data_IF_755038289322
#
_entry.id   IF_755038289322
#
_cell.length_a   1.000
_cell.length_b   1.000
_cell.length_c   1.000
_cell.angle_alpha   90.00
_cell.angle_beta   90.00
_cell.angle_gamma   90.00
#
_symmetry.space_group_name_H-M   'P 1'
#
loop_
_entity.id
_entity.type
_entity.pdbx_description
1 polymer ?
#
# COMPACT_ATOMS: atom_id res chain seq x y z
N UNK A 1 21.57 20.81 -11.22
CA UNK A 1 20.75 19.69 -11.79
C UNK A 1 21.40 18.37 -10.56
N UNK A 2 20.01 17.77 -10.36
CA UNK A 2 20.35 16.77 -9.49
C UNK A 2 21.01 15.55 -10.13
N UNK A 3 22.20 14.57 -9.34
CA UNK A 3 22.46 13.43 -9.77
C UNK A 3 21.43 12.34 -9.45
N UNK A 4 21.24 11.61 -10.47
CA UNK A 4 20.35 10.32 -10.50
C UNK A 4 21.24 9.22 -11.12
N UNK A 5 21.32 8.34 -9.67
CA UNK A 5 21.66 6.95 -10.34
C UNK A 5 20.52 5.85 -10.53
N UNK A 6 20.64 4.91 -11.45
CA UNK A 6 19.55 3.63 -11.54
C UNK A 6 19.80 2.92 -11.55
N UNK A 7 19.34 1.65 -11.05
CA UNK A 7 19.09 0.41 -11.29
C UNK A 7 17.89 -0.25 -11.45
N UNK A 8 18.13 -1.12 -12.92
CA UNK A 8 16.90 -1.52 -13.13
C UNK A 8 16.50 -2.88 -12.83
N UNK A 9 15.71 -3.72 -12.37
CA UNK A 9 15.67 -5.24 -12.72
C UNK A 9 15.64 -5.44 -14.54
N UNK A 10 15.65 -6.53 -14.45
CA UNK A 10 15.89 -7.38 -15.99
C UNK A 10 14.65 -7.48 -16.38
N UNK A 11 14.19 -7.15 -17.48
CA UNK A 11 12.69 -7.55 -17.90
C UNK A 11 12.34 -9.15 -18.36
N UNK A 12 10.78 -9.04 -18.33
CA UNK A 12 10.73 -10.22 -18.32
C UNK A 12 10.37 -10.67 -19.61
N UNK A 13 10.57 -12.11 -20.02
CA UNK A 13 10.21 -12.60 -21.23
C UNK A 13 9.33 -12.40 -22.05
N UNK A 14 8.87 -12.59 -23.46
CA UNK A 14 7.72 -12.71 -24.02
C UNK A 14 6.93 -14.07 -24.45
N UNK A 15 5.82 -13.96 -24.32
CA UNK A 15 5.04 -14.98 -24.22
C UNK A 15 5.02 -15.78 -25.28
N UNK A 16 5.49 -16.96 -26.31
CA UNK A 16 5.27 -18.04 -26.85
C UNK A 16 4.01 -17.97 -27.77
N UNK A 17 4.47 -17.92 -29.06
CA UNK A 17 2.95 -18.23 -30.04
C UNK A 17 2.87 -19.08 -30.21
N UNK A 18 1.05 -19.55 -29.63
CA UNK A 18 0.57 -21.26 -30.01
C UNK A 18 -1.23 -20.83 -29.94
N UNK A 19 -1.49 -21.83 -30.40
CA UNK A 19 -3.09 -21.87 -30.80
C UNK A 19 -4.20 -21.41 -30.01
N UNK A 20 -3.57 -20.74 -28.45
CA UNK A 20 -4.31 -20.49 -27.63
C UNK A 20 -3.50 -19.30 -26.90
N UNK A 21 -2.31 -18.73 -27.54
CA UNK A 21 -1.44 -17.75 -26.93
C UNK A 21 -0.50 -18.37 -25.65
N UNK A 22 0.99 -18.16 -25.79
CA UNK A 22 1.84 -18.21 -24.60
C UNK A 22 1.27 -17.04 -23.53
N UNK A 23 1.83 -17.40 -22.16
CA UNK A 23 1.84 -16.16 -21.30
C UNK A 23 3.21 -15.66 -21.54
N UNK A 24 2.84 -14.12 -21.09
CA UNK A 24 4.22 -13.23 -21.05
C UNK A 24 4.87 -13.95 -20.09
N UNK A 25 6.04 -13.89 -19.94
CA UNK A 25 7.51 -14.04 -19.21
C UNK A 25 7.05 -12.88 -18.26
N UNK A 26 6.90 -13.47 -16.80
CA UNK A 26 7.23 -12.56 -15.20
C UNK A 26 8.44 -11.26 -15.85
N UNK A 27 9.07 -9.93 -15.17
CA UNK A 27 9.82 -9.11 -14.47
C UNK A 27 10.66 -9.65 -13.93
N UNK A 28 11.62 -9.53 -14.12
CA UNK A 28 13.10 -10.33 -13.23
C UNK A 28 12.84 -8.43 -11.98
N UNK A 29 12.64 -9.46 -11.18
CA UNK A 29 12.96 -8.22 -9.80
C UNK A 29 14.33 -7.51 -9.73
N UNK A 30 14.16 -6.14 -9.16
CA UNK A 30 15.39 -5.20 -8.92
C UNK A 30 16.46 -5.70 -7.73
N UNK A 31 17.71 -5.80 -8.08
CA UNK A 31 18.77 -5.53 -7.05
C UNK A 31 18.91 -4.19 -6.02
N UNK A 32 19.99 -4.15 -5.27
CA UNK A 32 19.95 -3.07 -4.27
C UNK A 32 20.73 -2.55 -5.51
N UNK A 33 20.76 -0.68 -5.28
CA UNK A 33 21.42 0.27 -5.59
C UNK A 33 22.20 0.71 -5.17
N UNK A 34 22.45 0.39 -3.74
CA UNK A 34 24.08 0.51 -2.94
C UNK A 34 23.64 -0.65 -2.15
N UNK A 35 24.86 -1.97 -2.21
CA UNK A 35 25.03 -2.81 -0.89
C UNK A 35 26.18 -2.88 -0.62
N UNK A 36 26.35 -2.20 1.30
CA UNK A 36 27.24 -2.41 1.67
C UNK A 36 26.91 -3.68 2.36
N UNK A 37 27.98 -4.95 2.54
CA UNK A 37 27.99 -5.90 4.11
C UNK A 37 29.04 -5.50 4.82
N UNK A 38 28.93 -5.66 5.90
CA UNK A 38 30.27 -6.06 6.73
C UNK A 38 29.69 -6.99 7.77
N UNK A 39 30.73 -7.71 8.83
CA UNK A 39 30.55 -8.60 9.33
C UNK A 39 31.23 -7.41 10.95
N UNK A 40 30.15 -7.45 11.90
CA UNK A 40 30.37 -6.42 12.81
C UNK A 40 28.88 -5.52 13.21
N UNK A 41 29.06 -5.22 14.59
CA UNK A 41 28.39 -4.25 14.97
C UNK A 41 28.79 -2.76 14.45
N UNK A 42 28.61 -2.50 13.46
CA UNK A 42 29.49 -0.99 12.88
C UNK A 42 28.53 0.45 12.42
N UNK A 43 29.48 1.16 12.30
CA UNK A 43 28.63 2.52 11.98
C UNK A 43 29.01 2.99 10.81
N UNK A 44 27.59 3.35 9.54
CA UNK A 44 28.21 3.53 8.69
C UNK A 44 27.10 5.32 8.09
N UNK A 45 27.63 6.09 7.44
CA UNK A 45 27.60 7.61 7.09
C UNK A 45 27.28 7.78 5.56
N UNK A 46 26.17 8.22 5.32
CA UNK A 46 25.88 8.30 4.18
C UNK A 46 25.89 9.80 4.08
N UNK A 47 26.37 10.44 3.29
CA UNK A 47 26.29 12.08 2.49
C UNK A 47 25.56 11.88 1.33
N UNK A 48 23.96 12.32 1.16
CA UNK A 48 23.41 13.22 0.16
C UNK A 48 23.57 14.59 0.00
N UNK A 49 23.18 14.78 -1.51
CA UNK A 49 23.18 16.44 -1.81
C UNK A 49 22.56 16.76 -3.21
N UNK A 50 21.28 16.22 -3.11
CA UNK A 50 20.76 16.74 -4.32
C UNK A 50 20.49 15.38 -5.28
N UNK A 51 20.63 13.80 -4.37
CA UNK A 51 20.60 13.02 -5.07
C UNK A 51 19.33 12.07 -5.32
N UNK A 52 19.26 11.71 -6.62
CA UNK A 52 18.04 10.22 -6.20
C UNK A 52 18.26 9.02 -6.55
N UNK A 53 18.37 8.06 -5.82
CA UNK A 53 18.83 6.61 -5.91
C UNK A 53 17.77 5.84 -5.94
N UNK A 54 17.90 5.41 -7.20
CA UNK A 54 16.50 4.47 -7.46
C UNK A 54 16.73 2.80 -8.03
N UNK A 55 16.04 2.17 -7.32
CA UNK A 55 15.87 0.60 -7.63
C UNK A 55 14.56 0.41 -8.13
N UNK A 56 14.27 -0.23 -9.37
CA UNK A 56 12.81 -0.33 -10.09
C UNK A 56 13.19 -2.21 -10.66
N UNK A 57 11.98 -2.03 -10.22
CA UNK A 57 11.55 -3.66 -10.94
C UNK A 57 12.19 -3.82 -12.13
N UNK A 58 12.16 -5.03 -13.03
CA UNK A 58 11.97 -5.15 -14.10
C UNK A 58 10.74 -4.95 -15.16
N UNK A 59 10.21 -4.71 -16.13
CA UNK A 59 8.89 -4.73 -16.60
C UNK A 59 8.42 -6.41 -17.18
N UNK A 60 6.94 -6.21 -16.72
CA UNK A 60 6.60 -7.93 -17.08
C UNK A 60 6.54 -8.14 -18.69
N UNK A 61 6.49 -9.15 -18.65
CA UNK A 61 6.84 -9.72 -20.47
C UNK A 61 5.37 -9.56 -20.69
N UNK A 62 5.47 -9.22 -22.13
CA UNK A 62 4.23 -9.26 -23.33
C UNK A 62 3.59 -10.49 -23.23
N UNK A 63 2.04 -10.79 -22.94
CA UNK A 63 1.29 -12.00 -23.46
C UNK A 63 1.85 -12.47 -24.83
N UNK A 64 1.38 -13.51 -25.49
CA UNK A 64 1.30 -14.36 -26.95
C UNK A 64 0.50 -13.84 -27.39
N UNK A 65 0.44 -13.77 -28.60
CA UNK A 65 -0.48 -14.17 -29.57
C UNK A 65 -1.25 -14.68 -29.70
N UNK A 66 -2.92 -14.84 -29.92
CA UNK A 66 -3.69 -15.81 -29.82
C UNK A 66 -3.86 -16.78 -30.87
N UNK A 67 -3.96 -17.92 -31.36
CA UNK A 67 -3.57 -18.54 -32.23
C UNK A 67 -4.77 -18.40 -33.86
N UNK A 68 -4.77 -19.11 -34.45
CA UNK A 68 -6.00 -18.38 -35.82
C UNK A 68 -6.47 -19.91 -35.50
N UNK A 69 -7.98 -19.85 -35.76
CA UNK A 69 -8.77 -20.94 -35.60
C UNK A 69 -8.61 -21.79 -36.50
N UNK A 70 -8.93 -23.00 -36.58
CA UNK A 70 -9.25 -23.88 -37.86
C UNK A 70 -9.76 -23.46 -39.33
N UNK A 71 -9.18 -23.88 -40.49
CA UNK A 71 -10.26 -23.65 -41.59
C UNK A 71 -11.65 -24.76 -41.08
N UNK A 72 -12.83 -24.26 -41.55
CA UNK A 72 -13.99 -25.01 -41.70
C UNK A 72 -13.81 -26.04 -42.77
N UNK A 73 -14.36 -27.32 -42.57
CA UNK A 73 -14.44 -28.44 -43.12
C UNK A 73 -15.42 -28.02 -44.54
N UNK A 74 -14.72 -28.37 -46.14
CA UNK A 74 -15.73 -28.40 -47.23
C UNK A 74 -17.20 -29.38 -46.92
N UNK A 75 -18.07 -28.95 -46.96
CA UNK A 75 -19.83 -30.07 -47.67
C UNK A 75 -19.32 -30.98 -48.41
N UNK A 76 -19.68 -32.06 -47.94
CA UNK A 76 -19.78 -33.33 -49.14
C UNK A 76 -20.94 -33.03 -50.21
N UNK A 77 -20.33 -33.63 -51.42
CA UNK A 77 -20.73 -33.86 -52.55
C UNK A 77 -22.16 -34.47 -52.51
N UNK A 78 -23.30 -34.12 -52.94
CA UNK A 78 -24.49 -34.73 -53.02
C UNK A 78 -24.35 -35.90 -54.18
N UNK A 79 -24.61 -36.97 -53.96
CA UNK A 79 -25.26 -37.79 -54.92
C UNK A 79 -26.73 -37.31 -55.48
N UNK A 80 -26.46 -38.13 -57.81
CA UNK A 80 -27.43 -37.13 -57.96
C UNK A 80 -28.87 -37.48 -57.93
N UNK A 81 -29.58 -36.48 -57.31
CA UNK A 81 -31.00 -36.41 -56.72
C UNK A 81 -30.96 -36.42 -55.45
N UNK A 82 -29.60 -35.98 -54.88
CA UNK A 82 -29.34 -35.56 -52.85
C UNK A 82 -29.08 -34.12 -52.72
N UNK A 83 -29.39 -33.81 -51.77
CA UNK A 83 -29.38 -32.37 -51.82
C UNK A 83 -27.46 -32.25 -51.12
N UNK A 84 -26.82 -31.55 -51.41
CA UNK A 84 -25.60 -31.55 -51.02
C UNK A 84 -25.16 -31.05 -49.59
N UNK A 85 -23.79 -31.97 -48.68
CA UNK A 85 -23.65 -31.57 -47.42
C UNK A 85 -23.81 -29.89 -47.07
N UNK A 86 -24.15 -29.53 -46.16
CA UNK A 86 -23.90 -28.56 -45.55
C UNK A 86 -21.79 -28.16 -45.68
N UNK A 87 -21.49 -27.18 -45.61
CA UNK A 87 -19.99 -26.35 -45.43
C UNK A 87 -19.68 -27.06 -43.22
N UNK A 88 -18.71 -27.63 -43.47
CA UNK A 88 -18.33 -27.47 -41.86
C UNK A 88 -17.88 -25.67 -41.40
N UNK A 89 -18.64 -25.40 -39.97
CA UNK A 89 -18.16 -24.51 -39.67
C UNK A 89 -16.53 -23.91 -39.42
N UNK A 90 -16.14 -22.79 -39.77
CA UNK A 90 -14.81 -22.79 -39.32
C UNK A 90 -14.48 -23.09 -37.58
N UNK A 91 -13.58 -23.30 -37.64
CA UNK A 91 -12.85 -23.40 -35.64
C UNK A 91 -12.36 -21.83 -35.69
N UNK A 92 -12.91 -21.78 -33.92
CA UNK A 92 -12.82 -20.29 -33.22
C UNK A 92 -11.50 -20.06 -33.63
N UNK A 93 -10.90 -18.96 -33.14
CA UNK A 93 -9.47 -18.34 -33.12
C UNK A 93 -9.47 -18.79 -31.85
N UNK A 94 -8.02 -18.67 -31.49
CA UNK A 94 -7.24 -18.79 -30.36
C UNK A 94 -7.49 -18.27 -29.48
N UNK A 95 -7.71 -17.50 -27.77
CA UNK A 95 -7.63 -16.50 -27.46
C UNK A 95 -5.73 -16.20 -27.17
N UNK A 96 -5.88 -14.64 -26.35
CA UNK A 96 -4.69 -14.23 -26.69
C UNK A 96 -3.82 -14.00 -24.98
N UNK A 97 -2.80 -14.82 -25.12
CA UNK A 97 -1.83 -15.32 -23.96
C UNK A 97 -1.90 -13.79 -23.02
N UNK A 98 -2.24 -14.05 -21.75
CA UNK A 98 -1.97 -13.05 -20.63
C UNK A 98 -0.40 -12.41 -20.23
N UNK A 99 -0.25 -11.07 -20.09
CA UNK A 99 0.78 -10.48 -20.02
C UNK A 99 1.64 -11.21 -18.48
N UNK A 100 2.69 -11.28 -18.76
CA UNK A 100 3.59 -11.57 -17.44
C UNK A 100 3.29 -10.43 -16.47
N UNK A 101 3.46 -10.66 -15.21
CA UNK A 101 3.68 -9.56 -14.37
C UNK A 101 4.60 -8.76 -14.19
N UNK A 102 4.84 -7.35 -13.60
CA UNK A 102 6.04 -7.04 -13.47
C UNK A 102 6.78 -6.98 -12.09
N UNK A 103 8.34 -7.22 -11.91
CA UNK A 103 8.88 -7.39 -11.25
C UNK A 103 8.93 -6.62 -9.86
N UNK A 104 9.29 -7.22 -8.73
CA UNK A 104 8.83 -6.14 -7.64
C UNK A 104 10.60 -4.99 -7.69
N UNK A 105 9.96 -4.12 -7.15
CA UNK A 105 11.19 -3.08 -6.71
C UNK A 105 11.93 -3.54 -5.10
N UNK A 106 13.99 -3.42 -5.51
CA UNK A 106 14.68 -3.86 -4.80
C UNK A 106 14.49 -2.67 -4.04
N UNK A 107 15.29 -3.42 -2.61
CA UNK A 107 16.29 -2.62 -1.76
C UNK A 107 17.46 -1.11 -2.14
N UNK A 108 17.19 0.18 -2.32
CA UNK A 108 17.64 0.95 -2.84
C UNK A 108 18.69 1.02 -2.04
N UNK A 109 19.00 1.27 -0.96
CA UNK A 109 20.02 1.25 -0.13
C UNK A 109 20.41 0.39 1.57
N UNK A 110 21.00 -1.00 0.71
CA UNK A 110 21.16 -1.97 1.98
C UNK A 110 21.97 -2.13 2.74
N UNK A 111 21.75 -1.69 3.95
CA UNK A 111 22.75 -1.99 4.96
C UNK A 111 22.03 -2.63 5.93
N UNK A 112 21.73 -3.78 5.96
CA UNK A 112 21.38 -4.54 7.09
C UNK A 112 22.13 -5.25 7.54
N UNK A 113 23.53 -5.16 7.95
CA UNK A 113 24.36 -5.55 8.82
C UNK A 113 24.39 -4.30 9.67
N UNK A 114 23.96 -2.88 9.48
CA UNK A 114 24.63 -2.22 10.56
C UNK A 114 23.31 -1.57 11.55
N UNK A 115 24.26 -1.51 12.29
CA UNK A 115 22.97 -1.30 13.94
C UNK A 115 23.07 0.46 13.93
N UNK A 116 24.33 1.46 13.39
CA UNK A 116 23.53 2.97 13.33
C UNK A 116 24.26 2.95 12.10
N UNK A 117 23.15 4.00 11.68
CA UNK A 117 23.30 4.40 10.19
C UNK A 117 23.43 6.12 10.43
N UNK A 118 24.14 6.97 9.77
CA UNK A 118 23.84 8.54 9.73
C UNK A 118 23.67 8.87 8.53
N UNK A 119 22.81 9.41 8.20
CA UNK A 119 22.29 10.36 7.15
C UNK A 119 22.38 11.63 6.98
N UNK A 120 23.34 12.27 6.44
CA UNK A 120 23.37 13.66 6.31
C UNK A 120 22.39 14.22 4.86
N UNK A 121 21.48 14.70 4.81
CA UNK A 121 20.79 15.10 3.70
C UNK A 121 20.71 17.01 3.72
N UNK A 122 21.90 17.13 2.84
CA UNK A 122 22.20 18.24 2.07
C UNK A 122 21.54 18.57 0.96
N UNK A 123 21.10 19.85 0.48
CA UNK A 123 21.10 20.69 -0.47
C UNK A 123 22.53 20.61 -1.39
N UNK A 124 22.21 21.13 -2.85
CA UNK A 124 23.78 20.66 -3.70
C UNK A 124 24.38 21.69 -3.49
N UNK A 125 25.45 21.71 -4.08
CA UNK A 125 26.30 22.90 -4.28
C UNK A 125 25.80 24.18 -4.58
N UNK A 126 24.83 24.16 -5.44
CA UNK A 126 24.09 26.01 -6.09
C UNK A 126 22.72 25.92 -5.59
N UNK A 127 22.24 25.10 -4.57
CA UNK A 127 21.21 25.03 -3.58
C UNK A 127 20.12 24.84 -4.58
N UNK A 128 19.94 24.39 -5.69
CA UNK A 128 18.66 24.01 -6.94
C UNK A 128 18.24 23.44 -7.13
N UNK A 129 18.66 22.22 -6.28
CA UNK A 129 17.96 21.10 -5.58
C UNK A 129 18.17 20.57 -4.34
N UNK A 130 16.98 20.54 -3.17
CA UNK A 130 16.72 20.67 -1.88
C UNK A 130 16.11 19.07 -1.49
N UNK A 131 15.91 18.08 -2.50
CA UNK A 131 15.96 16.98 -2.09
C UNK A 131 16.34 15.67 -2.38
N UNK A 132 16.48 14.69 -1.56
CA UNK A 132 17.48 13.55 -1.64
C UNK A 132 16.31 12.42 -1.34
N UNK A 133 16.21 11.53 -2.44
CA UNK A 133 15.25 10.37 -2.69
C UNK A 133 15.98 9.21 -2.81
N UNK A 134 15.37 8.27 -1.63
CA UNK A 134 16.01 6.72 -1.99
C UNK A 134 14.47 5.88 -2.44
N UNK A 135 14.26 6.09 -3.75
CA UNK A 135 13.03 5.61 -4.30
C UNK A 135 12.95 3.87 -4.30
N UNK A 136 11.96 3.02 -4.33
CA UNK A 136 12.07 1.67 -4.80
C UNK A 136 10.70 1.71 -5.02
N UNK A 137 10.96 1.27 -6.92
CA UNK A 137 9.79 1.09 -7.58
C UNK A 137 9.30 -0.49 -8.06
N UNK A 138 8.37 -0.89 -8.15
CA UNK A 138 8.10 -2.11 -8.95
C UNK A 138 7.91 -1.99 -10.07
N UNK A 139 8.15 -2.61 -11.22
CA UNK A 139 8.10 -3.19 -12.49
C UNK A 139 6.66 -2.82 -13.22
N UNK A 140 6.98 -2.09 -14.51
CA UNK A 140 5.61 -2.15 -14.94
C UNK A 140 4.68 -3.13 -14.96
N UNK A 141 3.71 -3.65 -14.92
CA UNK A 141 2.87 -5.15 -15.57
C UNK A 141 3.06 -5.64 -16.99
N UNK A 142 3.25 -6.34 -17.31
CA UNK A 142 3.32 -7.02 -18.78
C UNK A 142 2.03 -6.70 -19.50
N UNK A 143 1.82 -6.05 -20.84
CA UNK A 143 0.87 -5.93 -21.46
C UNK A 143 -0.01 -7.48 -22.38
N UNK A 144 -1.04 -7.56 -22.01
CA UNK A 144 -2.38 -8.79 -22.47
C UNK A 144 -1.89 -8.85 -23.86
N UNK A 145 -1.79 -10.63 -24.39
CA UNK A 145 -1.55 -10.65 -25.92
C UNK A 145 -2.82 -10.64 -26.88
N UNK A 146 -2.65 -10.21 -27.75
CA UNK A 146 -3.63 -10.03 -28.47
C UNK A 146 -4.38 -11.27 -29.05
N UNK A 147 -5.72 -11.03 -29.59
CA UNK A 147 -6.71 -12.28 -29.73
C UNK A 147 -6.01 -12.83 -30.81
N UNK A 148 -6.48 -14.13 -31.21
CA UNK A 148 -6.48 -14.86 -32.29
C UNK A 148 -7.58 -15.01 -33.35
N UNK A 149 -7.66 -14.79 -34.70
CA UNK A 149 -8.09 -14.22 -35.71
C UNK A 149 -9.04 -16.03 -35.37
N UNK A 150 -10.28 -15.97 -35.87
CA UNK A 150 -11.22 -16.68 -36.50
C UNK A 150 -11.44 -17.23 -37.36
N UNK A 151 -11.34 -19.10 -37.69
CA UNK A 151 -11.43 -19.51 -38.87
C UNK A 151 -12.19 -19.39 -39.84
N UNK A 152 -11.06 -19.07 -41.32
CA UNK A 152 -12.83 -19.41 -42.18
C UNK A 152 -13.80 -19.99 -42.49
N UNK A 153 -14.54 -19.47 -43.17
CA UNK A 153 -15.93 -20.54 -42.98
C UNK A 153 -15.94 -21.87 -44.13
N UNK A 154 -16.30 -22.86 -43.72
CA UNK A 154 -16.43 -23.98 -44.90
C UNK A 154 -17.33 -23.42 -46.33
N UNK A 155 -16.58 -24.36 -47.31
CA UNK A 155 -17.36 -23.94 -48.89
C UNK A 155 -18.65 -24.52 -48.75
N UNK A 156 -19.76 -24.42 -49.38
CA UNK A 156 -20.70 -25.21 -49.48
C UNK A 156 -20.35 -26.68 -50.73
N UNK A 157 -20.89 -27.59 -50.19
CA UNK A 157 -20.37 -29.21 -51.52
C UNK A 157 -21.89 -28.16 -52.44
N UNK A 158 -20.63 -28.71 -53.78
CA UNK A 158 -21.35 -28.65 -55.29
C UNK A 158 -22.28 -29.68 -55.33
N UNK A 159 -23.31 -29.66 -55.89
CA UNK A 159 -24.68 -30.59 -56.24
C UNK A 159 -25.06 -30.24 -57.55
N UNK A 160 -24.88 -31.27 -58.54
CA UNK A 160 -25.34 -31.11 -59.63
C UNK A 160 -27.19 -31.55 -59.95
N UNK A 161 -27.88 -30.14 -59.28
CA UNK A 161 -29.01 -29.94 -59.58
C UNK A 161 -30.02 -30.37 -58.56
N UNK A 162 -29.39 -30.28 -57.15
CA UNK A 162 -30.28 -30.10 -56.31
C UNK A 162 -30.44 -28.58 -55.27
N UNK A 163 -31.38 -28.03 -54.52
CA UNK A 163 -31.49 -26.92 -54.04
C UNK A 163 -30.09 -26.75 -53.13
N UNK A 164 -28.59 -26.22 -52.94
CA UNK A 164 -27.77 -26.58 -52.66
C UNK A 164 -28.03 -26.12 -51.04
N UNK A 165 -26.95 -27.05 -50.18
CA UNK A 165 -26.50 -26.19 -48.56
C UNK A 165 -25.98 -25.16 -48.15
N UNK A 166 -26.04 -24.83 -47.08
CA UNK A 166 -25.55 -23.21 -46.82
C UNK A 166 -24.20 -23.54 -46.57
N UNK A 167 -23.29 -22.46 -46.96
CA UNK A 167 -22.69 -22.05 -46.42
C UNK A 167 -21.82 -22.35 -44.94
N UNK A 168 -20.71 -23.09 -44.23
CA UNK A 168 -20.54 -22.66 -43.05
C UNK A 168 -20.61 -21.29 -42.59
N UNK A 169 -20.73 -21.25 -41.33
CA UNK A 169 -19.94 -19.68 -40.53
C UNK A 169 -18.34 -19.39 -40.19
N UNK A 170 -18.02 -18.95 -40.55
CA UNK A 170 -16.63 -18.47 -39.71
C UNK A 170 -16.88 -18.53 -38.46
N UNK A 171 -15.27 -18.83 -38.01
CA UNK A 171 -15.29 -19.15 -36.60
C UNK A 171 -15.00 -17.99 -35.78
N UNK A 172 -15.44 -17.81 -34.63
CA UNK A 172 -15.36 -16.38 -34.17
C UNK A 172 -13.68 -16.03 -34.26
N UNK A 173 -13.35 -15.04 -33.97
CA UNK A 173 -12.04 -14.65 -32.99
C UNK A 173 -11.94 -14.82 -31.50
N UNK A 174 -10.78 -15.18 -31.38
CA UNK A 174 -10.84 -15.42 -29.84
C UNK A 174 -11.09 -14.16 -28.96
N UNK A 175 -10.50 -14.26 -27.23
CA UNK A 175 -10.59 -13.06 -26.87
C UNK A 175 -9.05 -12.52 -26.47
N UNK A 176 -9.07 -11.46 -26.40
CA UNK A 176 -7.55 -10.23 -25.87
C UNK A 176 -6.95 -10.93 -24.64
N UNK A 177 -5.41 -10.93 -24.44
CA UNK A 177 -5.24 -11.88 -22.85
C UNK A 177 -5.00 -10.79 -22.03
N UNK A 178 -5.20 -10.44 -20.71
CA UNK A 178 -5.30 -9.63 -19.80
C UNK A 178 -3.69 -8.92 -19.64
N UNK A 179 -3.86 -7.58 -19.39
CA UNK A 179 -2.32 -7.37 -18.75
C UNK A 179 -1.77 -7.90 -17.22
N UNK A 180 -0.44 -8.17 -17.31
CA UNK A 180 -0.20 -7.88 -16.00
C UNK A 180 -0.10 -7.64 -14.82
N UNK A 181 0.20 -7.31 -13.92
CA UNK A 181 -0.06 -6.57 -12.48
C UNK A 181 0.93 -5.63 -12.63
N UNK A 182 1.65 -4.76 -12.09
CA UNK A 182 2.50 -4.20 -11.90
C UNK A 182 3.47 -4.85 -10.61
N UNK A 183 4.57 -4.80 -10.64
CA UNK A 183 5.18 -5.10 -9.71
C UNK A 183 5.33 -4.25 -8.41
N UNK A 184 5.85 -4.62 -6.99
CA UNK A 184 4.97 -4.14 -5.41
C UNK A 184 7.15 -3.33 -5.44
N UNK A 185 6.64 -1.98 -4.63
CA UNK A 185 7.56 -1.67 -4.44
C UNK A 185 8.62 -2.11 -3.12
N UNK A 186 9.74 -1.91 -3.53
CA UNK A 186 10.89 -2.36 -2.63
C UNK A 186 10.84 -1.36 -1.14
N UNK A 187 12.02 -1.18 -0.32
CA UNK A 187 12.56 -0.72 0.75
C UNK A 187 13.41 0.56 -0.30
N UNK A 188 13.19 1.68 0.17
CA UNK A 188 14.40 2.73 0.11
C UNK A 188 15.19 2.92 1.16
N UNK A 189 15.85 1.99 2.56
CA UNK A 189 16.56 1.85 2.90
C UNK A 189 16.39 0.37 3.78
N UNK A 190 17.44 -0.20 4.44
CA UNK A 190 17.38 -1.51 4.59
C UNK A 190 18.34 -1.40 5.68
N UNK A 191 18.31 -2.05 7.30
CA UNK A 191 18.73 -1.75 8.06
C UNK A 191 19.05 -3.09 9.26
N UNK A 192 19.47 -3.28 10.29
CA UNK A 192 19.31 -4.39 10.68
C UNK A 192 17.89 -4.02 11.95
N UNK A 193 17.81 -5.24 12.48
CA UNK A 193 16.69 -4.86 13.37
C UNK A 193 17.15 -4.29 15.19
N UNK A 194 16.31 -3.60 15.55
CA UNK A 194 17.06 -2.43 16.67
C UNK A 194 17.96 -1.24 16.20
N UNK A 195 18.63 -1.02 15.17
CA UNK A 195 19.12 -0.03 14.33
C UNK A 195 18.72 1.50 14.18
N UNK A 196 19.76 2.55 14.85
CA UNK A 196 19.39 3.73 15.07
C UNK A 196 20.23 4.36 13.60
N UNK A 197 19.08 5.02 13.55
CA UNK A 197 19.38 5.54 11.41
C UNK A 197 19.13 7.17 12.54
N UNK A 198 20.35 8.04 11.99
CA UNK A 198 20.53 9.30 12.73
C UNK A 198 20.25 10.21 11.33
N UNK A 199 19.45 11.30 11.33
CA UNK A 199 19.04 11.78 10.15
C UNK A 199 19.85 13.46 10.73
N UNK A 200 20.03 14.45 9.71
CA UNK A 200 20.25 15.72 9.54
C UNK A 200 20.47 16.17 8.07
N UNK A 201 21.18 17.29 8.81
CA UNK A 201 20.89 18.55 6.88
C UNK A 201 19.51 19.00 7.06
N UNK A 202 20.06 20.07 5.87
CA UNK A 202 18.87 21.14 5.42
C UNK A 202 17.94 20.63 4.20
N UNK A 203 18.66 19.72 3.60
CA UNK A 203 17.59 19.33 2.27
C UNK A 203 16.73 18.18 2.77
N UNK A 204 15.22 18.48 2.27
CA UNK A 204 14.22 17.32 2.34
C UNK A 204 14.46 15.86 1.72
N UNK A 205 14.29 14.88 2.89
CA UNK A 205 14.82 13.67 2.97
C UNK A 205 13.55 12.60 2.46
N UNK A 206 13.29 11.94 1.46
CA UNK A 206 12.61 10.60 1.29
C UNK A 206 12.78 9.39 1.50
N UNK A 207 13.08 8.43 2.50
CA UNK A 207 13.10 7.37 2.74
C UNK A 207 12.96 5.85 1.91
N UNK A 208 11.42 6.58 1.69
CA UNK A 208 10.13 5.66 0.89
C UNK A 208 10.18 4.54 2.19
N UNK A 209 9.86 2.97 2.41
CA UNK A 209 9.87 1.99 2.91
C UNK A 209 11.06 1.80 3.55
N UNK A 210 11.56 2.17 5.02
CA UNK A 210 12.51 2.00 5.98
C UNK A 210 12.11 0.48 6.50
N UNK A 211 12.99 -0.39 5.46
CA UNK A 211 12.87 -2.09 6.20
C UNK A 211 13.83 -2.41 7.69
N UNK A 212 12.82 -3.20 8.27
CA UNK A 212 14.45 -3.34 9.73
C UNK A 212 12.90 -3.11 10.78
N UNK A 213 13.13 -4.06 11.95
CA UNK A 213 12.12 -3.76 12.95
C UNK A 213 13.06 -3.64 13.67
N UNK A 214 12.08 -2.56 15.00
CA UNK A 214 12.29 -2.16 16.34
C UNK A 214 13.67 -1.05 15.93
N UNK A 215 13.36 -0.40 14.88
CA UNK A 215 14.11 0.63 14.58
C UNK A 215 14.26 1.79 15.65
N UNK A 216 14.97 2.69 15.98
CA UNK A 216 14.93 4.26 15.88
C UNK A 216 15.70 5.20 14.55
N UNK A 217 14.50 5.90 13.81
CA UNK A 217 14.55 7.10 13.11
C UNK A 217 14.75 8.41 13.83
N UNK A 218 15.72 8.97 13.85
CA UNK A 218 16.23 9.94 14.56
C UNK A 218 16.58 10.89 13.90
N UNK A 219 15.25 12.08 13.62
CA UNK A 219 15.20 12.84 12.65
C UNK A 219 15.57 14.36 13.03
N UNK A 220 15.89 14.22 14.47
CA UNK A 220 15.90 15.81 15.47
C UNK A 220 16.69 17.04 14.93
N UNK A 221 18.01 16.03 14.11
CA UNK A 221 18.93 17.06 13.72
C UNK A 221 18.44 17.59 11.72
N UNK A 222 17.32 17.01 11.52
CA UNK A 222 16.85 17.65 10.26
C UNK A 222 16.29 18.91 10.17
N UNK A 223 16.31 19.61 9.23
CA UNK A 223 15.52 20.90 9.03
C UNK A 223 14.94 20.80 8.03
N UNK A 224 15.21 20.08 7.26
CA UNK A 224 14.16 19.69 5.87
C UNK A 224 12.92 19.19 6.10
N UNK A 225 11.95 18.84 5.11
CA UNK A 225 11.07 17.87 5.24
C UNK A 225 11.35 16.76 5.16
N UNK A 226 10.97 15.88 6.34
CA UNK A 226 11.32 14.24 6.01
C UNK A 226 9.62 13.23 5.31
N UNK A 227 10.07 12.09 4.71
CA UNK A 227 8.78 11.39 4.44
C UNK A 227 10.07 10.13 4.52
N UNK A 228 8.70 9.15 5.24
CA UNK A 228 8.92 7.66 5.72
C UNK A 228 8.23 6.69 5.67
N UNK A 229 8.43 5.55 5.72
CA UNK A 229 7.55 4.03 6.07
C UNK A 229 8.23 3.44 6.72
N UNK A 230 7.92 2.79 7.78
CA UNK A 230 8.58 2.01 8.40
C UNK A 230 8.07 0.48 8.28
N UNK A 231 8.61 -0.52 8.20
CA UNK A 231 8.13 -1.77 8.24
C UNK A 231 7.34 -2.22 9.97
N UNK A 232 6.91 -3.36 9.80
CA UNK A 232 6.17 -4.21 11.27
C UNK A 232 7.30 -4.14 12.23
N UNK A 233 7.20 -3.18 13.68
CA UNK A 233 7.90 -3.16 14.53
C UNK A 233 7.89 -2.51 15.66
N UNK A 234 8.32 -2.51 16.92
CA UNK A 234 8.17 -1.80 17.82
C UNK A 234 8.90 -0.51 17.68
N UNK A 235 8.71 0.57 16.77
CA UNK A 235 9.41 1.54 16.02
C UNK A 235 9.53 3.29 16.77
N UNK A 236 10.58 3.59 17.06
CA UNK A 236 10.77 5.06 17.21
C UNK A 236 11.09 5.98 16.17
N UNK A 237 10.10 6.72 15.88
CA UNK A 237 10.21 7.89 15.36
C UNK A 237 10.72 9.49 15.66
N UNK A 238 11.46 10.11 15.68
CA UNK A 238 12.02 11.70 15.82
C UNK A 238 11.85 12.19 14.82
N UNK A 239 10.75 13.19 14.70
CA UNK A 239 10.47 14.08 13.72
C UNK A 239 11.80 14.98 13.41
N UNK A 240 12.09 15.65 12.32
CA UNK A 240 12.99 17.12 12.48
C UNK A 240 11.86 18.41 12.38
N UNK A 241 12.03 19.32 12.22
CA UNK A 241 11.80 20.85 12.35
C UNK A 241 10.88 21.21 11.12
N UNK A 242 11.62 20.34 10.04
CA UNK A 242 10.36 20.38 8.65
C UNK A 242 9.12 20.10 8.70
N UNK A 243 8.88 20.08 7.52
CA UNK A 243 7.18 19.07 7.51
C UNK A 243 7.61 17.18 7.65
N UNK A 244 6.87 16.29 8.66
CA UNK A 244 6.93 15.18 8.14
C UNK A 244 5.32 14.30 8.01
N UNK A 245 6.31 13.49 6.68
CA UNK A 245 5.19 12.85 6.42
C UNK A 245 5.73 10.91 6.77
N UNK A 246 5.11 10.65 8.03
CA UNK A 246 5.48 9.18 8.28
C UNK A 246 4.41 7.86 8.08
N UNK A 247 4.59 6.97 7.56
CA UNK A 247 3.10 6.05 7.84
C UNK A 247 4.36 4.95 8.45
N UNK A 248 3.20 4.59 9.30
CA UNK A 248 3.22 3.17 10.41
C UNK A 248 2.57 1.81 9.41
N UNK A 249 3.41 0.83 8.78
CA UNK A 249 3.03 -0.28 8.70
C UNK A 249 2.82 -1.69 9.30
N UNK A 250 2.56 -1.54 10.90
CA UNK A 250 2.10 -2.37 11.92
C UNK A 250 3.16 -2.12 13.36
N UNK A 251 2.81 -2.81 14.31
CA UNK A 251 3.16 -2.53 15.72
C UNK A 251 3.11 -1.26 16.36
N UNK A 252 3.96 -1.47 17.88
CA UNK A 252 3.55 -0.39 18.80
C UNK A 252 4.65 0.54 18.50
N UNK A 253 4.25 1.55 17.64
CA UNK A 253 5.39 2.72 17.81
C UNK A 253 5.04 3.67 18.49
N UNK A 254 6.10 4.72 18.66
CA UNK A 254 6.49 5.87 19.08
C UNK A 254 7.21 6.83 17.98
N UNK A 255 5.90 7.89 17.73
CA UNK A 255 6.21 9.05 17.11
C UNK A 255 6.32 10.01 17.88
N UNK A 256 7.66 11.46 17.77
CA UNK A 256 7.77 12.54 18.76
C UNK A 256 7.42 13.15 17.67
N UNK A 257 6.77 14.17 17.46
CA UNK A 257 6.94 15.34 16.39
C UNK A 257 6.73 16.67 17.03
N UNK A 258 7.36 16.72 18.04
CA UNK A 258 7.26 18.10 19.35
C UNK A 258 8.41 19.64 18.40
N UNK A 259 9.52 18.96 17.47
CA UNK A 259 10.09 19.57 16.98
C UNK A 259 9.69 20.06 15.78
N UNK A 260 8.41 19.66 15.13
CA UNK A 260 7.80 20.45 13.72
C UNK A 260 7.88 21.56 14.00
N UNK A 261 8.49 22.72 12.98
CA UNK A 261 8.02 23.99 13.38
C UNK A 261 7.04 24.31 12.31
N UNK A 262 6.64 23.78 11.21
CA UNK A 262 5.56 23.54 10.66
C UNK A 262 4.58 23.11 10.82
N UNK A 263 4.14 22.64 11.80
CA UNK A 263 2.53 21.92 12.50
C UNK A 263 1.77 20.69 11.80
N UNK A 264 1.90 21.14 10.57
CA UNK A 264 1.49 20.22 9.80
C UNK A 264 1.66 19.17 9.12
N UNK A 265 2.07 18.29 10.22
CA UNK A 265 2.39 16.92 9.56
C UNK A 265 1.50 15.62 9.42
N UNK A 266 1.91 14.81 8.72
CA UNK A 266 0.99 13.84 8.14
C UNK A 266 1.63 12.42 8.64
N UNK A 267 0.63 12.16 9.90
CA UNK A 267 1.18 10.45 10.18
C UNK A 267 0.09 9.99 9.30
N UNK A 268 0.05 8.61 8.99
CA UNK A 268 -0.18 7.70 7.98
C UNK A 268 -0.57 6.41 9.15
N UNK A 269 -1.78 5.70 9.19
CA UNK A 269 -1.42 4.36 9.75
C UNK A 269 -2.12 3.41 9.08
N UNK A 270 -1.54 2.64 8.67
CA UNK A 270 -1.94 1.57 7.57
C UNK A 270 -2.14 0.10 8.32
N UNK A 271 -1.71 -0.49 9.45
CA UNK A 271 -2.20 -1.59 10.00
C UNK A 271 -2.24 -1.86 11.38
N UNK A 272 -3.07 -2.30 11.78
CA UNK A 272 -3.14 -2.58 13.26
C UNK A 272 -2.38 -4.04 13.78
N UNK A 273 -1.99 -4.38 12.93
CA UNK A 273 -0.80 -5.64 13.67
C UNK A 273 -0.08 -5.71 14.79
N UNK A 274 0.20 -6.65 14.89
CA UNK A 274 1.11 -6.80 16.28
C UNK A 274 0.50 -5.71 17.42
N UNK A 275 -0.59 -4.96 17.20
CA UNK A 275 -0.94 -4.41 18.46
C UNK A 275 -2.02 -4.77 19.19
N UNK A 276 -1.75 -4.40 20.76
CA UNK A 276 -2.59 -5.28 21.64
C UNK A 276 -2.82 -4.11 23.19
N UNK A 277 -3.71 -2.89 22.23
CA UNK A 277 -3.92 -2.39 23.25
C UNK A 277 -4.29 -2.13 24.81
N UNK A 278 -5.33 -3.29 25.38
CA UNK A 278 -5.26 -3.64 26.90
C UNK A 278 -3.74 -4.20 27.77
N UNK A 279 -2.73 -4.65 26.56
CA UNK A 279 -1.50 -5.02 27.19
C UNK A 279 -0.56 -3.74 27.16
N UNK A 280 -1.05 -2.33 26.57
CA UNK A 280 -0.12 -1.58 26.48
C UNK A 280 0.68 -1.23 25.22
N UNK A 281 0.01 -2.47 24.13
CA UNK A 281 0.90 -2.07 22.98
C UNK A 281 -0.03 -1.36 22.46
N UNK A 282 -0.18 0.14 21.83
CA UNK A 282 -0.77 0.38 21.46
C UNK A 282 0.47 1.86 20.82
N UNK A 283 -0.29 2.34 19.56
CA UNK A 283 0.78 3.90 18.90
C UNK A 283 1.12 5.22 19.90
N UNK A 284 1.78 5.46 20.20
CA UNK A 284 2.37 6.62 20.79
C UNK A 284 2.42 7.96 19.83
N UNK A 285 1.80 8.75 20.30
CA UNK A 285 2.03 10.27 19.31
C UNK A 285 2.31 10.90 19.91
N UNK A 286 3.62 12.07 20.26
CA UNK A 286 4.02 13.56 21.16
C UNK A 286 4.25 14.29 20.13
N UNK A 287 3.53 15.60 20.90
CA UNK A 287 4.07 16.99 19.83
C UNK A 287 2.62 17.09 18.52
N UNK A 288 1.16 16.27 18.71
CA UNK A 288 0.50 16.07 17.83
C UNK A 288 0.10 17.58 17.96
N UNK A 289 -0.43 18.85 17.29
CA UNK A 289 -0.87 19.97 17.10
C UNK A 289 -2.42 19.78 16.21
N UNK A 290 -3.63 20.16 17.23
CA UNK A 290 -4.08 19.95 16.99
C UNK A 290 -4.80 21.93 16.08
N UNK A 291 -4.61 22.65 15.68
CA UNK A 291 -3.79 24.04 15.27
C UNK A 291 -5.85 23.60 13.60
N UNK A 292 -6.12 24.33 13.89
CA UNK A 292 -7.36 24.13 12.67
C UNK A 292 -7.37 24.63 10.97
N UNK A 293 -5.81 25.66 11.03
CA UNK A 293 -5.62 26.53 9.66
C UNK A 293 -4.37 25.26 9.39
N UNK A 294 -3.31 24.77 9.97
CA UNK A 294 -1.95 24.52 9.70
C UNK A 294 -1.76 23.00 10.98
N UNK A 295 -2.46 22.39 11.71
CA UNK A 295 -1.86 21.01 12.62
C UNK A 295 -1.83 20.12 12.10
N UNK A 296 -1.37 18.81 12.50
CA UNK A 296 -1.14 17.79 12.11
C UNK A 296 -2.36 16.86 11.75
N UNK A 297 -2.10 15.90 11.04
CA UNK A 297 -3.09 14.67 9.90
C UNK A 297 -2.73 13.69 10.05
N UNK A 298 -4.20 13.20 11.01
CA UNK A 298 -4.06 11.55 10.98
C UNK A 298 -4.44 11.47 9.77
N UNK A 299 -4.27 9.96 9.53
CA UNK A 299 -4.91 8.85 8.26
C UNK A 299 -4.79 8.22 8.88
N UNK A 300 -6.19 7.27 8.26
CA UNK A 300 -5.82 5.54 9.45
C UNK A 300 -6.66 5.09 8.06
N UNK A 301 -5.99 3.89 7.51
CA UNK A 301 -6.41 2.92 6.98
C UNK A 301 -7.46 2.13 7.06
N UNK A 302 -8.79 2.18 6.62
CA UNK A 302 -9.87 1.28 6.91
C UNK A 302 -10.85 2.01 7.84
N UNK A 303 -10.85 2.94 8.36
CA UNK A 303 -11.56 4.15 9.04
C UNK A 303 -12.60 4.51 7.95
N UNK A 304 -13.95 4.81 8.18
CA UNK A 304 -14.95 5.54 7.31
C UNK A 304 -15.65 6.72 8.01
N UNK A 305 -15.71 6.73 9.09
CA UNK A 305 -16.54 7.28 10.34
C UNK A 305 -16.55 7.68 11.52
N UNK A 306 -17.48 9.04 12.25
CA UNK A 306 -16.62 8.94 13.63
C UNK A 306 -17.82 8.36 14.09
N UNK A 307 -18.20 7.95 15.92
CA UNK A 307 -19.58 7.39 16.08
C UNK A 307 -20.11 8.67 16.38
N UNK A 308 -21.55 8.63 16.20
CA UNK A 308 -22.80 9.39 16.74
C UNK A 308 -22.95 10.02 17.94
N UNK A 309 -23.12 10.99 17.79
CA UNK A 309 -24.20 11.18 19.48
C UNK A 309 -24.96 10.26 20.07
N UNK A 310 -24.64 9.64 21.26
CA UNK A 310 -25.65 8.96 21.51
C UNK A 310 -24.80 8.18 23.44
N UNK A 311 -26.03 8.16 23.99
CA UNK A 311 -25.31 7.49 25.78
C UNK A 311 -25.60 6.19 25.42
N UNK A 312 -24.67 5.15 25.82
CA UNK A 312 -24.94 3.67 26.22
C UNK A 312 -23.86 3.26 27.54
N UNK A 313 -25.03 2.28 27.90
CA UNK A 313 -24.71 1.55 28.78
C UNK A 313 -24.02 0.47 28.50
N UNK A 314 -22.81 0.38 29.39
CA UNK A 314 -22.05 -0.44 28.97
C UNK A 314 -21.77 -1.76 30.16
N UNK A 315 -20.78 -2.81 29.59
CA UNK A 315 -20.99 -3.79 30.89
C UNK A 315 -20.40 -3.32 32.21
N UNK A 316 -20.89 -3.30 33.30
CA UNK A 316 -20.26 -3.11 34.75
C UNK A 316 -21.27 -1.65 35.02
N UNK A 317 -22.64 -1.60 34.24
CA UNK A 317 -22.84 -0.07 34.57
C UNK A 317 -22.36 1.43 34.54
N UNK A 318 -21.23 0.91 33.60
CA UNK A 318 -20.64 2.54 33.32
C UNK A 318 -21.43 2.94 32.03
N UNK A 319 -21.76 4.28 32.29
CA UNK A 319 -22.51 4.73 31.23
C UNK A 319 -21.69 5.68 30.31
N UNK A 320 -21.31 5.73 29.10
CA UNK A 320 -20.38 6.31 27.91
C UNK A 320 -21.57 7.37 27.18
N UNK A 321 -21.36 8.71 27.36
CA UNK A 321 -21.67 10.36 26.40
C UNK A 321 -20.67 9.72 25.58
N UNK A 322 -21.51 9.48 23.77
CA UNK A 322 -20.61 9.68 22.85
C UNK A 322 -20.77 11.56 22.70
N UNK A 323 -20.19 12.19 22.16
CA UNK A 323 -20.89 13.45 21.41
C UNK A 323 -19.42 13.71 20.56
N UNK A 324 -19.86 13.89 18.95
CA UNK A 324 -19.06 14.68 18.55
C UNK A 324 -17.82 13.37 17.77
N UNK A 325 -18.16 12.09 18.35
CA UNK A 325 -16.67 11.71 18.24
C UNK A 325 -15.89 11.66 19.62
N UNK A 326 -15.82 12.19 20.59
CA UNK A 326 -15.58 12.16 21.95
C UNK A 326 -16.57 11.71 22.91
N UNK A 327 -16.08 10.73 23.64
CA UNK A 327 -16.73 10.20 24.98
C UNK A 327 -16.29 10.49 26.38
N UNK A 328 -16.92 10.56 26.87
CA UNK A 328 -16.85 10.42 28.61
C UNK A 328 -17.80 9.51 29.29
N UNK A 329 -17.04 9.07 30.38
CA UNK A 329 -17.38 8.10 31.33
C UNK A 329 -18.11 8.59 32.87
N UNK A 330 -19.55 7.83 33.08
CA UNK A 330 -19.50 8.31 34.19
C UNK A 330 -20.38 6.86 34.88
N UNK A 331 -20.12 6.34 36.29
CA UNK A 331 -21.01 4.97 36.55
C UNK A 331 -20.33 4.29 37.88
N UNK A 332 -20.33 3.25 38.41
CA UNK A 332 -19.29 2.53 39.00
C UNK A 332 -19.08 1.11 38.29
N UNK A 333 -17.82 0.98 37.43
CA UNK A 333 -17.09 -0.31 38.26
C UNK A 333 -16.09 -0.17 37.15
N UNK A 334 -14.38 -0.36 37.59
CA UNK A 334 -13.25 -0.35 36.89
C UNK A 334 -13.23 0.80 36.15
N UNK A 335 -13.48 1.92 36.52
CA UNK A 335 -12.72 3.04 35.37
C UNK A 335 -11.55 3.62 35.44
N UNK A 336 -10.64 3.04 36.82
CA UNK A 336 -9.93 3.72 37.44
C UNK A 336 -8.53 3.00 36.15
N UNK A 337 -8.84 2.08 35.29
CA UNK A 337 -7.35 1.73 34.15
C UNK A 337 -8.10 1.75 32.77
N UNK A 338 -6.63 1.61 31.85
CA UNK A 338 -7.22 1.80 30.73
C UNK A 338 -7.65 0.75 29.86
N UNK A 339 -7.38 -0.21 29.81
CA UNK A 339 -7.95 -1.40 29.51
C UNK A 339 -9.38 -1.48 29.78
N UNK A 340 -10.21 -0.91 30.81
CA UNK A 340 -11.48 -0.42 31.03
C UNK A 340 -11.98 0.39 30.06
N UNK A 341 -11.28 1.38 30.13
CA UNK A 341 -11.62 2.46 29.33
C UNK A 341 -11.62 1.96 27.78
N UNK A 342 -10.35 1.54 27.10
CA UNK A 342 -10.82 0.28 26.28
C UNK A 342 -11.73 -0.34 25.95
N UNK A 343 -12.00 -1.35 26.70
CA UNK A 343 -13.48 -2.25 26.69
C UNK A 343 -14.74 -1.26 26.61
N UNK A 344 -14.74 -0.46 27.15
CA UNK A 344 -16.09 0.79 26.96
C UNK A 344 -16.51 0.83 25.72
N UNK A 345 -14.90 1.90 25.59
CA UNK A 345 -15.34 2.70 24.08
C UNK A 345 -15.66 1.60 22.50
N UNK A 346 -14.74 0.42 22.69
CA UNK A 346 -15.00 -0.65 21.79
C UNK A 346 -17.18 -1.19 22.00
N UNK A 347 -17.39 -1.25 23.13
CA UNK A 347 -18.63 -1.54 22.98
C UNK A 347 -19.65 -0.36 22.99
N UNK A 348 -19.35 1.00 22.81
CA UNK A 348 -19.83 2.05 22.18
C UNK A 348 -20.10 1.73 20.62
N UNK A 349 -18.50 1.76 20.09
CA UNK A 349 -18.24 1.84 18.44
C UNK A 349 -18.89 0.42 17.92
N UNK A 350 -18.97 -0.54 18.76
CA UNK A 350 -20.20 -1.70 17.98
C UNK A 350 -19.74 -2.00 17.01
N UNK A 351 -20.21 -3.30 16.53
CA UNK A 351 -20.16 -4.15 15.48
C UNK A 351 -20.49 -3.16 14.19
N UNK A 352 -19.22 -2.80 13.96
CA UNK A 352 -19.93 -1.76 12.54
C UNK A 352 -18.82 -2.34 11.40
N UNK A 353 -19.73 -2.53 9.89
CA UNK A 353 -18.77 -2.93 9.03
C UNK A 353 -18.34 -1.99 8.06
N UNK A 354 -17.97 -0.36 8.79
CA UNK A 354 -17.47 0.71 8.19
C UNK A 354 -16.77 0.94 9.04
N UNK A 355 -16.27 1.08 10.13
CA UNK A 355 -14.87 0.76 10.65
C UNK A 355 -15.09 2.39 11.63
N UNK A 356 -15.56 2.81 12.76
CA UNK A 356 -16.07 3.75 13.03
C UNK A 356 -14.65 4.06 14.48
N UNK A 357 -14.62 5.29 14.72
CA UNK A 357 -13.49 5.97 15.54
C UNK A 357 -14.47 6.82 16.78
N UNK A 358 -13.89 6.67 18.02
CA UNK A 358 -14.23 7.48 19.32
C UNK A 358 -13.14 7.89 20.09
N UNK A 359 -12.72 9.11 20.60
CA UNK A 359 -11.84 9.45 21.53
C UNK A 359 -12.17 9.28 22.90
N UNK A 360 -11.31 9.62 23.45
CA UNK A 360 -11.67 9.70 25.18
C UNK A 360 -9.99 10.38 25.72
N UNK A 361 -10.07 10.70 26.83
CA UNK A 361 -9.54 11.33 27.95
C UNK A 361 -8.80 10.12 28.85
N UNK A 362 -7.40 9.96 29.15
CA UNK A 362 -7.32 9.26 30.47
C UNK A 362 -6.13 9.89 30.87
N UNK A 363 -5.95 9.85 32.40
CA UNK A 363 -4.66 10.67 32.45
C UNK A 363 -3.85 11.72 31.93
N UNK A 364 -4.49 12.32 31.35
CA UNK A 364 -3.79 13.98 30.67
C UNK A 364 -3.56 13.19 29.16
N UNK A 365 -3.95 12.07 28.70
CA UNK A 365 -3.42 12.26 27.29
C UNK A 365 -5.21 11.52 26.94
N UNK A 366 -4.85 12.04 25.15
CA UNK A 366 -6.07 11.38 24.39
C UNK A 366 -6.06 10.18 23.99
N UNK A 367 -7.32 8.80 23.75
CA UNK A 367 -6.84 8.23 23.20
C UNK A 367 -8.04 7.74 22.34
N UNK A 368 -7.70 7.56 20.92
CA UNK A 368 -8.47 7.46 19.95
C UNK A 368 -8.42 5.67 19.60
N UNK A 369 -10.29 5.46 19.81
CA UNK A 369 -10.33 4.08 19.56
C UNK A 369 -10.87 3.83 18.18
N UNK A 370 -10.64 3.17 17.53
CA UNK A 370 -11.15 2.61 16.13
C UNK A 370 -11.01 1.77 15.88
N UNK A 371 -12.06 0.92 15.53
CA UNK A 371 -12.70 -0.10 15.00
C UNK A 371 -12.68 -1.09 13.78
N UNK A 372 -12.41 -2.06 13.68
CA UNK A 372 -11.60 -2.59 12.17
C UNK A 372 -12.42 -3.91 11.96
N UNK A 373 -12.65 -4.72 13.20
CA UNK A 373 -12.90 -5.87 13.05
C UNK A 373 -14.38 -6.52 12.77
N UNK A 374 -15.43 -5.32 12.68
CA UNK A 374 -16.69 -6.07 13.02
C UNK A 374 -17.30 -6.59 13.32
N UNK A 375 -17.02 -6.49 15.35
CA UNK A 375 -17.14 -7.11 16.45
C UNK A 375 -17.13 -6.25 17.36
N UNK A 376 -18.27 -6.20 18.22
CA UNK A 376 -18.75 -5.18 18.93
C UNK A 376 -17.72 -5.03 20.45
N UNK A 377 -16.91 -5.96 20.22
CA UNK A 377 -15.41 -6.15 21.46
C UNK A 377 -14.40 -5.70 20.96
N UNK A 378 -13.13 -5.37 21.64
CA UNK A 378 -11.85 -5.39 21.19
C UNK A 378 -11.14 -6.40 21.00
N UNK A 379 -10.93 -6.22 19.75
CA UNK A 379 -9.51 -7.17 18.86
C UNK A 379 -8.14 -7.02 18.66
N UNK A 380 -6.96 -7.86 19.65
CA UNK A 380 -5.71 -7.47 19.54
C UNK A 380 -5.87 -7.89 17.58
N UNK A 381 -4.58 -6.69 17.49
CA UNK A 381 -4.32 -6.93 15.92
C UNK A 381 -4.98 -6.27 14.73
N UNK A 382 -6.68 -6.21 15.13
CA UNK A 382 -7.31 -6.23 14.39
C UNK A 382 -7.98 -4.81 14.55
N UNK A 383 -7.52 -4.63 15.67
CA UNK A 383 -8.86 -2.67 16.48
C UNK A 383 -7.50 -2.22 16.77
N UNK A 384 -7.47 -1.08 16.50
CA UNK A 384 -6.69 0.56 16.80
C UNK A 384 -6.96 0.81 17.85
N UNK A 385 -5.49 1.38 18.74
CA UNK A 385 -5.78 2.43 20.15
C UNK A 385 -4.63 3.20 19.33
N UNK A 386 -4.69 4.29 19.73
CA UNK A 386 -3.67 5.46 19.58
C UNK A 386 -3.51 6.45 20.44
N UNK A 387 -2.46 6.95 21.05
CA UNK A 387 -2.45 7.93 22.78
C UNK A 387 -1.84 8.88 21.61
N UNK A 388 -2.34 9.93 22.28
CA UNK A 388 -1.67 11.28 21.95
C UNK A 388 -1.55 11.79 23.10
N UNK A 389 -0.34 12.27 23.25
CA UNK A 389 0.21 12.58 24.68
C UNK A 389 0.08 14.20 24.80
N UNK A 390 0.00 14.21 25.98
CA UNK A 390 -0.44 15.71 26.54
C UNK A 390 -1.97 16.35 25.55
N UNK A 391 -2.35 15.68 24.82
CA UNK A 391 -3.47 16.17 23.91
C UNK A 391 -4.79 15.97 24.79
N UNK A 392 -5.63 16.88 25.26
CA UNK A 392 -6.43 17.34 26.50
C UNK A 392 -8.06 18.26 25.80
N UNK A 393 -7.72 19.12 25.01
CA UNK A 393 -8.63 20.39 24.33
C UNK A 393 -9.21 19.66 23.52
N UNK A 394 -9.59 18.77 23.30
CA UNK A 394 -10.40 17.82 21.95
C UNK A 394 -12.40 18.27 22.16
N UNK A 395 -12.74 19.34 20.77
CA UNK A 395 -14.16 19.51 21.27
C UNK A 395 -14.63 18.59 19.81
N UNK A 396 -14.17 17.94 19.04
CA UNK A 396 -14.91 16.96 17.99
C UNK A 396 -13.84 16.71 17.63
N UNK A 397 -14.23 15.27 16.85
CA UNK A 397 -13.36 14.59 15.70
C UNK A 397 -13.91 14.89 14.36
N UNK A 398 -13.08 15.65 13.88
CA UNK A 398 -14.00 15.77 11.98
C UNK A 398 -13.12 14.70 11.54
N UNK A 399 -14.44 14.52 10.09
CA UNK A 399 -13.97 13.18 9.38
C UNK A 399 -14.03 14.17 7.74
N UNK A 400 -12.80 13.89 7.13
CA UNK A 400 -13.44 13.59 5.61
C UNK A 400 -12.84 12.26 5.42
N UNK A 401 -14.46 11.95 4.65
CA UNK A 401 -14.39 10.25 4.67
C UNK A 401 -13.90 9.74 3.25
N UNK A 402 -13.54 10.61 2.57
CA UNK A 402 -13.22 10.72 1.37
C UNK A 402 -11.64 9.97 0.88
N UNK A 403 -11.09 10.34 2.32
CA UNK A 403 -9.24 10.56 1.90
C UNK A 403 -9.02 9.37 3.54
N UNK A 404 -10.07 8.70 4.52
CA UNK A 404 -9.38 7.92 5.60
C UNK A 404 -8.78 8.88 6.42
N UNK A 405 -9.34 10.33 6.24
CA UNK A 405 -8.72 11.12 7.26
C UNK A 405 -9.10 11.97 8.40
N UNK A 406 -8.68 11.51 9.68
CA UNK A 406 -9.13 12.06 10.96
C UNK A 406 -8.85 13.63 11.24
N UNK A 407 -9.29 14.08 11.31
CA UNK A 407 -8.77 15.53 11.77
C UNK A 407 -9.56 16.29 13.21
N UNK A 408 -8.56 16.34 13.77
CA UNK A 408 -8.95 16.59 15.82
C UNK A 408 -9.19 18.05 15.47
N UNK A 409 -9.96 18.41 15.94
CA UNK A 409 -10.56 19.84 16.39
C UNK A 409 -10.34 20.20 17.52
N UNK A 410 -9.87 21.31 18.77
CA UNK A 410 -9.33 21.45 19.50
C UNK A 410 -10.43 22.24 20.05
N UNK A 411 -10.97 22.55 20.99
CA UNK A 411 -12.02 22.92 21.58
C UNK A 411 -12.08 24.90 21.74
#
# INVERSE_FOLDING_TARGET
MGSILHFDGGNGGHGGSGSHGGAGGNGGNAGSALSVSQSGGHEISLVLAGVTLQSIGGAGGSGGKGGNGGAGGNGGNGWAGGNGGNGGNGGHGGDGGHGGNGGAGGVVVDLHDFNAVNIVSNTNADGSVADNLLVSQGGDGGVGGSLGIGGAAGLRGLSDGGTGGTDGTGGSPGSVGNTGLAGVAGAGLSVAAGAVVNISGAANLSLGLVQGTDITLDATALSGNLTAATDSGADTIRGGSGQNQITLNGGADSVDLARSLARSDVLVIQSATDLDARNGKFIEIAGFDTMAAHGDVLKIAGYTGIVENRDTIVGGGVTVHASQGIATFSGIVDETDLAGRITAAFQVLGSSSSGNALAFVFEGDTYLAVERGGDSSYQAGTDLVIQLTGVTDLAALGSAAADHTLVLQAA
#
